data_IF_586242724056
#
_entry.id   IF_586242724056
#
_cell.length_a   1.000
_cell.length_b   1.000
_cell.length_c   1.000
_cell.angle_alpha   90.00
_cell.angle_beta   90.00
_cell.angle_gamma   90.00
#
_symmetry.space_group_name_H-M   'P 1'
#
loop_
_entity.id
_entity.type
_entity.pdbx_description
1 polymer ?
#
# COMPACT_ATOMS: atom_id res chain seq x y z
N UNK A 1 -15.05 -2.27 12.95
CA UNK A 1 -14.53 -0.99 12.59
C UNK A 1 -13.53 -0.29 12.86
N UNK A 2 -12.25 -0.10 12.46
CA UNK A 2 -11.09 -0.28 13.69
C UNK A 2 -10.44 1.47 13.36
N UNK A 3 -11.56 1.92 13.04
CA UNK A 3 -11.19 3.55 12.58
C UNK A 3 -10.06 4.10 11.42
N UNK A 4 -9.74 3.09 10.86
CA UNK A 4 -9.10 3.41 9.88
C UNK A 4 -9.38 3.60 8.31
N UNK A 5 -10.52 2.87 7.61
CA UNK A 5 -11.09 3.26 6.89
C UNK A 5 -11.65 4.37 6.12
N UNK A 6 -12.10 5.57 6.72
CA UNK A 6 -11.53 6.70 6.78
C UNK A 6 -9.97 7.42 5.80
N UNK A 7 -9.06 6.62 6.48
CA UNK A 7 -7.73 7.01 5.97
C UNK A 7 -7.01 6.17 5.08
N UNK A 8 -7.95 4.82 4.92
CA UNK A 8 -7.54 4.07 3.64
C UNK A 8 -8.26 4.74 2.46
N UNK A 9 -9.82 4.78 2.78
CA UNK A 9 -10.72 5.87 1.61
C UNK A 9 -9.95 6.60 1.11
N UNK A 10 -8.94 7.85 1.48
CA UNK A 10 -8.70 9.25 1.22
C UNK A 10 -7.13 8.34 0.21
N UNK A 11 -6.70 7.80 0.68
CA UNK A 11 -5.61 7.16 -0.10
C UNK A 11 -5.42 6.72 -1.54
N UNK A 12 -6.55 6.95 -2.28
CA UNK A 12 -6.77 6.84 -4.20
C UNK A 12 -7.91 6.80 -4.34
N UNK A 13 -8.47 7.31 -5.39
CA UNK A 13 -10.22 6.97 -6.01
C UNK A 13 -9.64 5.27 -6.83
N UNK A 14 -8.13 5.10 -7.04
CA UNK A 14 -7.92 4.10 -7.76
C UNK A 14 -6.84 3.47 -6.92
N UNK A 15 -6.75 2.26 -7.43
CA UNK A 15 -5.50 0.82 -6.67
C UNK A 15 -4.19 1.54 -7.02
N UNK A 16 -4.11 2.35 -7.96
CA UNK A 16 -2.57 3.10 -8.20
C UNK A 16 -2.73 4.21 -7.40
N UNK A 17 -3.45 4.82 -7.24
CA UNK A 17 -3.48 5.98 -6.20
C UNK A 17 -2.95 5.49 -4.73
N UNK A 18 -3.69 4.91 -4.38
CA UNK A 18 -3.21 3.76 -3.40
C UNK A 18 -2.60 3.56 -2.97
N UNK A 19 -1.92 2.34 -3.80
CA UNK A 19 -0.42 1.98 -3.48
C UNK A 19 0.54 2.77 -3.31
N UNK A 20 0.20 3.94 -4.63
CA UNK A 20 1.54 5.21 -4.12
C UNK A 20 1.42 6.02 -3.38
N UNK A 21 0.53 6.07 -2.74
CA UNK A 21 0.32 6.93 -1.37
C UNK A 21 1.12 5.92 -0.32
N UNK A 22 0.73 4.96 0.00
CA UNK A 22 1.41 3.80 0.91
C UNK A 22 2.28 4.52 1.52
N UNK A 23 3.51 4.89 0.60
CA UNK A 23 4.69 5.44 0.91
C UNK A 23 4.90 6.72 1.11
N UNK A 24 3.84 7.99 0.92
CA UNK A 24 3.55 8.88 1.53
C UNK A 24 2.70 8.79 3.03
N UNK A 25 2.22 7.50 3.66
CA UNK A 25 1.25 7.39 4.58
C UNK A 25 2.10 6.92 5.71
N UNK A 26 3.42 5.50 5.07
CA UNK A 26 4.43 5.16 5.87
C UNK A 26 5.40 6.10 6.31
N UNK A 27 5.77 7.55 5.37
CA UNK A 27 6.77 8.44 6.10
C UNK A 27 5.43 8.87 6.89
N UNK A 28 4.72 9.44 6.64
CA UNK A 28 3.67 10.28 8.12
C UNK A 28 3.52 9.95 8.92
N UNK A 29 3.45 8.38 8.73
CA UNK A 29 3.30 7.54 10.26
C UNK A 29 4.97 7.28 10.87
N UNK A 30 5.78 7.64 9.85
CA UNK A 30 7.21 7.14 10.98
C UNK A 30 7.71 8.69 12.05
N UNK A 31 6.71 10.05 11.96
CA UNK A 31 6.84 11.05 13.09
C UNK A 31 6.42 10.73 14.13
N UNK A 32 5.18 9.54 14.22
CA UNK A 32 4.78 8.91 15.22
C UNK A 32 5.42 7.74 15.88
N UNK A 33 6.48 6.96 14.72
CA UNK A 33 6.86 5.86 15.03
C UNK A 33 8.10 5.66 14.57
N UNK A 34 9.21 6.70 14.66
CA UNK A 34 10.53 6.75 14.37
C UNK A 34 11.08 5.55 14.47
N UNK A 35 11.37 4.36 14.79
CA UNK A 35 11.73 2.95 14.50
C UNK A 35 11.20 2.05 13.22
N UNK A 36 9.98 2.59 12.79
CA UNK A 36 9.17 1.91 11.45
C UNK A 36 9.88 1.68 10.47
N UNK A 37 10.41 0.42 9.98
CA UNK A 37 10.76 -0.02 8.87
C UNK A 37 9.96 -0.64 7.88
N UNK A 38 8.88 1.01 7.60
CA UNK A 38 8.33 0.61 5.90
C UNK A 38 8.63 0.14 4.97
N UNK A 39 7.97 -0.87 4.27
CA UNK A 39 7.94 -1.27 3.11
C UNK A 39 7.70 -0.03 1.92
N UNK A 40 8.74 -0.17 1.09
CA UNK A 40 8.19 0.12 -0.37
C UNK A 40 7.03 0.07 -1.29
N UNK A 41 6.51 0.53 -1.84
CA UNK A 41 5.50 0.42 -3.22
C UNK A 41 6.03 1.29 -4.53
N UNK A 42 6.22 0.88 -5.40
CA UNK A 42 6.24 1.88 -6.83
C UNK A 42 5.66 0.96 -7.76
N UNK A 43 4.09 1.79 -8.47
CA UNK A 43 3.78 1.51 -9.76
C UNK A 43 4.56 2.01 -11.22
N UNK A 44 4.96 0.62 -11.52
CA UNK A 44 6.22 1.07 -12.76
C UNK A 44 4.84 1.31 -13.79
N UNK A 45 4.01 0.38 -14.44
CA UNK A 45 3.08 0.85 -15.41
C UNK A 45 1.67 0.05 -14.67
N UNK A 46 0.67 0.80 -15.44
CA UNK A 46 -0.53 0.58 -15.43
C UNK A 46 -1.30 0.38 -16.58
N UNK A 47 -2.19 -0.54 -16.94
CA UNK A 47 -2.33 -1.13 -18.16
C UNK A 47 -4.04 -1.09 -17.69
N UNK A 48 -5.07 -1.27 -19.20
CA UNK A 48 -6.31 -2.11 -19.08
C UNK A 48 -6.32 -3.63 -18.12
N UNK A 49 -4.90 -4.24 -18.47
CA UNK A 49 -5.00 -5.83 -17.73
C UNK A 49 -4.33 -5.98 -16.50
N UNK A 50 -3.78 -4.70 -16.00
CA UNK A 50 -3.48 -4.41 -14.27
C UNK A 50 -2.10 -3.25 -14.13
N UNK A 51 -1.74 -3.80 -13.08
CA UNK A 51 -0.69 -3.14 -12.44
C UNK A 51 0.67 -3.90 -12.61
N UNK A 52 1.82 -3.37 -12.60
CA UNK A 52 3.06 -3.72 -12.25
C UNK A 52 3.92 -3.18 -11.42
N UNK A 53 3.91 -4.04 -10.20
CA UNK A 53 4.22 -3.46 -8.46
C UNK A 53 5.01 -3.41 -8.28
N UNK A 54 6.50 -2.90 -7.74
CA UNK A 54 7.90 -3.06 -7.24
C UNK A 54 7.48 -3.05 -5.95
N UNK A 55 7.73 -3.82 -5.17
CA UNK A 55 7.71 -4.45 -3.97
C UNK A 55 8.81 -4.33 -2.87
N UNK A 56 9.61 -3.79 -2.16
CA UNK A 56 10.64 -3.13 -1.45
C UNK A 56 10.34 -3.79 0.03
N UNK A 57 11.05 -4.09 0.82
CA UNK A 57 11.14 -4.47 2.17
C UNK A 57 12.85 -5.34 2.46
N UNK A 58 12.96 -4.73 3.60
CA UNK A 58 14.16 -5.10 4.48
C UNK A 58 13.46 -6.73 4.98
N UNK A 59 12.41 -6.79 5.35
CA UNK A 59 11.90 -7.96 5.65
C UNK A 59 11.71 -9.38 5.13
N UNK A 60 11.96 -10.40 4.91
CA UNK A 60 12.55 -11.56 4.42
C UNK A 60 10.83 -12.39 4.53
N UNK A 61 10.49 -13.18 3.70
CA UNK A 61 9.10 -13.72 3.86
C UNK A 61 7.67 -12.86 3.62
N UNK A 62 7.87 -11.72 3.80
CA UNK A 62 6.54 -11.08 4.00
C UNK A 62 5.35 -10.46 2.43
N UNK A 63 6.23 -11.22 1.32
CA UNK A 63 5.90 -11.57 0.26
C UNK A 63 4.26 -11.38 -0.45
N UNK A 64 4.24 -13.05 0.25
CA UNK A 64 2.61 -13.65 0.53
C UNK A 64 1.77 -12.82 0.70
N UNK A 65 2.32 -12.39 2.55
CA UNK A 65 1.16 -11.23 3.48
C UNK A 65 0.99 -10.31 2.78
N UNK A 66 1.92 -9.76 1.90
CA UNK A 66 1.44 -8.07 1.24
C UNK A 66 1.02 -8.61 0.08
N UNK A 67 0.80 -9.70 -0.90
CA UNK A 67 0.14 -10.01 -1.92
C UNK A 67 -1.29 -9.97 -1.39
N UNK A 68 -1.99 -10.75 -0.13
CA UNK A 68 -3.03 -10.94 0.86
C UNK A 68 -3.71 -9.64 0.94
N UNK A 69 -2.73 -9.12 2.14
CA UNK A 69 -3.39 -7.54 1.78
C UNK A 69 -3.87 -6.50 0.88
N UNK A 70 -2.90 -6.33 -0.26
CA UNK A 70 -2.94 -5.75 -1.48
C UNK A 70 -4.38 -5.78 -2.69
N UNK A 71 -4.27 -7.50 -2.46
CA UNK A 71 -5.41 -8.19 -2.99
C UNK A 71 -7.39 -7.77 -2.56
N UNK A 72 -7.05 -7.84 -0.82
CA UNK A 72 -8.17 -7.60 -0.55
C UNK A 72 -8.41 -6.17 -0.10
N UNK A 73 -7.41 -5.17 -0.20
CA UNK A 73 -7.60 -4.03 0.04
C UNK A 73 -8.76 -3.70 -1.50
N UNK A 74 -7.99 -4.13 -2.56
CA UNK A 74 -8.61 -4.30 -4.17
C UNK A 74 -10.05 -4.69 -3.95
N UNK A 75 -10.61 -6.11 -3.38
CA UNK A 75 -11.97 -6.48 -3.45
C UNK A 75 -12.72 -5.36 -2.68
N UNK A 76 -12.57 -4.48 -1.56
CA UNK A 76 -12.76 -4.11 -0.34
C UNK A 76 -13.07 -2.37 -0.87
N UNK A 77 -12.49 -1.80 -1.51
CA UNK A 77 -12.57 -0.63 -2.12
C UNK A 77 -12.23 -0.35 -3.48
N UNK A 78 -12.29 -1.23 -4.53
CA UNK A 78 -12.24 -1.37 -5.73
C UNK A 78 -12.60 -2.08 -6.90
#
# INVERSE_FOLDING_TARGET
QYGYDRVLSVLGRHMRDFLNGLDNLHDHLKFSYPRMKAPSFFCERETESGITLHYRSARRGFLWYTIGQIKEVGRHFY
#
